data_IF_378622846283
#
_entry.id   IF_378622846283
#
_cell.length_a   1.000
_cell.length_b   1.000
_cell.length_c   1.000
_cell.angle_alpha   90.00
_cell.angle_beta   90.00
_cell.angle_gamma   90.00
#
_symmetry.space_group_name_H-M   'P 1'
#
loop_
_entity.id
_entity.type
_entity.pdbx_description
1 polymer ?
#
# COMPACT_ATOMS: atom_id res chain seq x y z
N UNK A 1 -2.00 -5.68 -25.99
CA UNK A 1 -2.74 -4.72 -25.65
C UNK A 1 -3.69 -5.05 -26.99
N UNK A 2 -2.72 -4.38 -28.10
CA UNK A 2 -3.32 -4.04 -29.35
C UNK A 2 -4.28 -4.62 -29.72
N UNK A 3 -4.69 -5.94 -29.90
CA UNK A 3 -5.85 -6.68 -30.26
C UNK A 3 -6.95 -7.01 -29.09
N UNK A 4 -6.85 -6.53 -27.37
CA UNK A 4 -7.46 -6.98 -26.42
C UNK A 4 -8.75 -5.70 -25.69
N UNK A 5 -9.75 -6.29 -26.12
CA UNK A 5 -11.00 -5.40 -25.22
C UNK A 5 -10.46 -5.29 -24.22
N UNK A 6 -10.00 -6.35 -22.93
CA UNK A 6 -9.71 -6.09 -21.63
C UNK A 6 -8.72 -7.01 -21.48
N UNK A 7 -7.53 -6.60 -20.58
CA UNK A 7 -6.60 -7.25 -19.69
C UNK A 7 -6.18 -6.76 -18.39
N UNK A 8 -5.67 -7.51 -17.66
CA UNK A 8 -5.17 -7.42 -16.59
C UNK A 8 -3.44 -7.31 -16.54
N UNK A 9 -2.67 -6.22 -16.12
CA UNK A 9 -1.27 -5.96 -16.63
C UNK A 9 -0.98 -6.17 -14.89
N UNK A 10 -0.63 -7.69 -14.49
CA UNK A 10 0.13 -7.63 -13.02
C UNK A 10 1.55 -8.08 -13.18
N UNK A 11 1.85 -6.36 -12.81
CA UNK A 11 3.20 -6.10 -13.07
C UNK A 11 3.57 -5.56 -11.64
N UNK A 12 4.81 -5.87 -11.47
CA UNK A 12 5.35 -5.53 -9.76
C UNK A 12 5.65 -3.77 -9.72
N UNK A 13 5.75 -3.40 -8.71
CA UNK A 13 6.31 -1.69 -8.40
C UNK A 13 7.95 -1.48 -9.46
N UNK A 14 7.46 -0.26 -10.28
CA UNK A 14 8.82 -0.30 -11.17
C UNK A 14 9.16 -0.85 -12.14
N UNK A 15 7.98 -1.85 -12.93
CA UNK A 15 8.39 -2.31 -14.12
C UNK A 15 7.76 -1.23 -15.64
N UNK A 16 6.96 0.34 -14.96
CA UNK A 16 6.51 1.10 -15.69
C UNK A 16 5.34 0.58 -16.86
N UNK A 17 4.26 0.25 -15.44
CA UNK A 17 3.25 -0.01 -15.81
C UNK A 17 2.14 1.05 -16.47
N UNK A 18 2.83 2.72 -15.41
CA UNK A 18 2.14 3.44 -16.01
C UNK A 18 2.82 4.35 -17.76
N UNK A 19 4.02 3.58 -17.93
CA UNK A 19 4.42 3.46 -19.25
C UNK A 19 3.76 2.96 -20.35
N UNK A 20 3.32 2.15 -19.83
CA UNK A 20 2.79 0.91 -20.96
C UNK A 20 1.18 1.19 -21.08
N UNK A 21 0.84 1.75 -20.11
CA UNK A 21 -0.80 2.36 -20.43
C UNK A 21 -1.03 3.89 -21.67
N UNK A 22 0.09 4.83 -20.60
CA UNK A 22 0.06 5.94 -21.36
C UNK A 22 0.62 6.06 -22.96
N UNK A 23 1.74 4.57 -23.79
CA UNK A 23 1.35 4.54 -24.77
C UNK A 23 0.96 4.05 -25.79
N UNK A 24 0.19 2.77 -24.55
CA UNK A 24 -1.12 1.94 -25.66
C UNK A 24 -2.46 3.57 -25.86
N UNK A 25 -2.37 4.34 -25.11
CA UNK A 25 -3.38 5.33 -25.28
C UNK A 25 -3.01 6.44 -26.41
N UNK A 26 -1.84 6.87 -26.43
CA UNK A 26 -1.39 7.45 -27.13
C UNK A 26 -1.38 6.77 -28.54
N UNK A 27 -0.91 5.55 -28.78
CA UNK A 27 -0.78 5.17 -30.13
C UNK A 27 -1.96 4.88 -30.70
N UNK A 28 -3.16 4.40 -30.04
CA UNK A 28 -4.65 4.42 -30.14
C UNK A 28 -5.21 5.44 -30.63
N UNK A 29 -4.81 6.87 -29.83
CA UNK A 29 -5.35 8.00 -29.97
C UNK A 29 -4.53 8.35 -31.66
N UNK A 30 -3.45 8.69 -31.76
CA UNK A 30 -3.06 8.56 -33.17
C UNK A 30 -3.33 7.73 -34.57
N UNK A 31 -3.71 6.10 -33.88
CA UNK A 31 -4.73 5.50 -35.01
C UNK A 31 -5.91 5.84 -35.11
N UNK A 32 -6.11 7.21 -34.49
CA UNK A 32 -7.95 7.24 -34.41
C UNK A 32 -8.96 6.52 -33.64
N UNK A 33 -8.22 5.40 -33.24
CA UNK A 33 -9.06 3.92 -32.40
C UNK A 33 -9.63 4.50 -31.19
N UNK A 34 -9.50 5.73 -30.40
CA UNK A 34 -9.82 5.94 -28.92
C UNK A 34 -10.03 7.98 -29.12
N UNK A 35 -11.32 8.04 -28.88
CA UNK A 35 -11.35 9.88 -28.45
C UNK A 35 -11.68 10.08 -27.28
N UNK A 36 -11.96 9.31 -26.34
CA UNK A 36 -11.64 9.32 -25.10
C UNK A 36 -10.80 8.24 -24.00
N UNK A 37 -9.53 8.94 -23.33
CA UNK A 37 -9.61 7.50 -22.30
C UNK A 37 -9.64 7.95 -20.60
N UNK A 38 -9.95 7.11 -19.74
CA UNK A 38 -10.25 7.19 -18.32
C UNK A 38 -8.98 6.33 -17.70
N UNK A 39 -8.73 6.80 -16.97
CA UNK A 39 -7.88 6.85 -15.89
C UNK A 39 -8.29 6.80 -14.20
N UNK A 40 -8.64 5.45 -13.00
CA UNK A 40 -8.85 5.64 -12.42
C UNK A 40 -7.83 5.04 -11.51
N UNK A 41 -7.35 6.01 -10.91
CA UNK A 41 -6.09 5.44 -9.25
C UNK A 41 -6.69 6.03 -8.24
N UNK A 42 -5.68 6.21 -7.04
CA UNK A 42 -5.26 6.45 -5.48
C UNK A 42 -5.15 7.97 -6.13
N UNK A 43 -6.07 8.38 -5.45
CA UNK A 43 -5.61 10.36 -5.11
C UNK A 43 -4.02 10.92 -5.25
N UNK A 44 -3.39 9.91 -4.65
CA UNK A 44 -2.13 10.25 -4.18
C UNK A 44 -1.10 10.09 -5.40
N UNK A 45 -1.31 8.90 -6.47
CA UNK A 45 -0.65 8.96 -7.55
C UNK A 45 -1.21 9.66 -9.09
N UNK A 46 -2.16 10.46 -8.81
CA UNK A 46 -2.47 11.88 -9.68
C UNK A 46 -1.52 12.45 -10.47
N UNK A 47 -0.72 13.21 -9.19
CA UNK A 47 0.56 14.06 -9.61
C UNK A 47 1.48 12.83 -10.82
N UNK A 48 2.08 11.65 -9.84
CA UNK A 48 2.48 11.06 -10.94
C UNK A 48 1.86 10.83 -12.33
N UNK A 49 0.89 10.24 -12.63
CA UNK A 49 0.27 10.43 -13.37
C UNK A 49 0.58 11.23 -14.51
N UNK A 50 0.67 12.77 -14.21
CA UNK A 50 0.57 13.61 -14.52
C UNK A 50 2.17 13.87 -14.86
N UNK A 51 3.03 14.08 -14.06
CA UNK A 51 4.54 14.16 -14.78
C UNK A 51 4.79 12.92 -15.28
N UNK A 52 4.49 11.65 -15.46
CA UNK A 52 4.74 10.35 -16.36
C UNK A 52 3.99 11.42 -17.77
N UNK A 53 3.06 11.81 -17.85
CA UNK A 53 2.47 12.62 -19.29
C UNK A 53 3.88 13.39 -19.92
N UNK A 54 4.23 14.42 -18.61
CA UNK A 54 4.80 15.74 -19.29
C UNK A 54 6.21 14.67 -20.08
N UNK A 55 6.93 13.83 -19.22
CA UNK A 55 8.27 13.17 -19.04
C UNK A 55 8.32 12.00 -20.15
N UNK A 56 6.83 12.04 -21.01
CA UNK A 56 7.15 10.88 -22.09
C UNK A 56 8.29 10.73 -23.08
N UNK A 57 8.66 12.10 -23.81
CA UNK A 57 9.70 12.15 -24.41
C UNK A 57 11.14 11.89 -23.67
N UNK A 58 11.23 11.91 -22.32
CA UNK A 58 12.87 11.62 -22.02
C UNK A 58 12.94 10.07 -21.72
N UNK A 59 11.93 9.52 -22.56
CA UNK A 59 11.29 8.00 -22.32
C UNK A 59 11.47 7.23 -24.12
N UNK A 60 12.20 8.17 -24.83
CA UNK A 60 12.31 8.00 -26.32
C UNK A 60 10.97 8.02 -27.00
N UNK A 61 9.74 8.94 -26.76
CA UNK A 61 8.70 9.30 -27.40
C UNK A 61 8.90 10.64 -28.25
N UNK A 62 10.02 10.96 -28.94
CA UNK A 62 10.47 12.30 -29.19
C UNK A 62 8.84 13.14 -29.96
N UNK A 63 8.07 12.40 -30.85
CA UNK A 63 7.47 13.00 -31.13
C UNK A 63 5.60 12.62 -30.67
N UNK A 64 6.03 12.51 -29.13
CA UNK A 64 4.60 12.41 -28.11
C UNK A 64 4.25 14.35 -27.82
N UNK A 65 3.24 14.07 -28.90
CA UNK A 65 2.26 15.28 -28.20
C UNK A 65 1.36 15.33 -26.50
N UNK A 66 2.38 16.15 -25.60
CA UNK A 66 1.70 15.98 -24.44
C UNK A 66 0.47 17.01 -24.27
N UNK A 67 -0.03 17.48 -25.45
CA UNK A 67 -1.37 18.36 -25.47
C UNK A 67 -2.01 17.46 -26.13
N UNK A 68 -1.75 16.96 -27.51
CA UNK A 68 -2.55 15.73 -27.53
C UNK A 68 -3.10 15.06 -26.63
N UNK A 69 -2.53 14.43 -25.69
CA UNK A 69 -2.95 12.96 -25.28
C UNK A 69 -3.47 13.85 -23.68
N UNK A 70 -3.04 15.31 -23.47
CA UNK A 70 -3.92 16.03 -22.07
C UNK A 70 -5.32 15.97 -22.52
N UNK A 71 -5.90 16.67 -24.09
CA UNK A 71 -7.25 16.86 -24.18
C UNK A 71 -7.63 15.42 -24.53
N UNK A 72 -7.40 14.15 -24.31
CA UNK A 72 -8.35 12.91 -24.61
C UNK A 72 -8.11 11.86 -23.16
N UNK A 73 -7.22 12.50 -22.25
CA UNK A 73 -6.90 11.25 -21.21
C UNK A 73 -7.48 12.09 -19.92
N UNK A 74 -8.78 11.47 -19.05
CA UNK A 74 -9.20 11.95 -17.89
C UNK A 74 -8.57 11.42 -16.47
N UNK A 75 -7.86 11.97 -15.92
CA UNK A 75 -7.01 11.14 -14.56
C UNK A 75 -8.16 11.42 -13.55
N UNK A 76 -8.35 10.45 -12.56
CA UNK A 76 -9.72 10.58 -11.07
C UNK A 76 -9.26 9.59 -10.24
N UNK A 77 -9.46 9.79 -9.40
CA UNK A 77 -9.65 9.01 -8.22
C UNK A 77 -10.76 8.10 -8.25
N UNK A 78 -10.63 7.29 -7.23
CA UNK A 78 -11.21 6.39 -7.49
C UNK A 78 -12.89 6.88 -5.98
N UNK A 79 -12.45 7.90 -5.47
CA UNK A 79 -13.51 8.89 -4.67
C UNK A 79 -13.56 9.33 -5.32
N UNK A 80 -13.70 10.10 -6.30
CA UNK A 80 -14.33 11.12 -7.12
C UNK A 80 -15.26 10.00 -8.28
N UNK A 81 -15.50 9.27 -8.20
CA UNK A 81 -16.60 8.09 -9.17
C UNK A 81 -17.86 8.33 -8.43
N UNK A 82 -17.57 9.25 -6.92
CA UNK A 82 -19.36 9.30 -6.67
C UNK A 82 -19.33 10.55 -5.56
N UNK A 83 -20.26 11.18 -5.23
CA UNK A 83 -20.71 12.39 -4.11
C UNK A 83 -21.74 12.16 -2.96
N UNK A 84 -21.36 12.42 -1.93
CA UNK A 84 -22.95 12.45 -0.75
C UNK A 84 -23.54 13.85 -1.47
N UNK A 85 -24.61 13.99 -1.42
CA UNK A 85 -25.29 15.77 -1.22
C UNK A 85 -26.32 15.21 -0.61
N UNK A 86 -27.31 16.23 0.33
CA UNK A 86 -28.12 16.71 1.42
C UNK A 86 -29.24 16.80 0.35
N UNK A 87 -30.37 16.15 0.61
CA UNK A 87 -32.11 16.18 0.09
C UNK A 87 -32.86 16.50 1.53
N UNK A 88 -33.15 17.90 1.80
CA UNK A 88 -33.42 17.88 2.88
C UNK A 88 -32.35 17.50 4.07
N UNK A 89 -33.20 16.64 5.23
CA UNK A 89 -32.80 15.57 6.29
C UNK A 89 -31.60 14.73 5.82
N UNK A 90 -32.22 14.14 4.84
CA UNK A 90 -31.41 13.14 3.80
C UNK A 90 -29.76 12.82 3.26
N UNK A 91 -28.81 12.22 3.58
CA UNK A 91 -28.05 12.55 2.94
C UNK A 91 -28.05 11.10 2.15
N UNK A 92 -27.85 11.75 0.56
CA UNK A 92 -28.26 11.22 -0.56
C UNK A 92 -26.95 10.99 -1.34
N UNK A 93 -26.47 9.53 -1.63
CA UNK A 93 -25.43 8.79 -2.82
C UNK A 93 -25.81 9.61 -4.29
N UNK A 94 -24.80 10.21 -4.90
CA UNK A 94 -24.76 10.50 -5.98
C UNK A 94 -23.82 10.05 -7.03
N UNK A 95 -24.01 8.99 -7.98
CA UNK A 95 -22.84 8.97 -9.16
C UNK A 95 -22.41 10.33 -9.49
N UNK A 96 -21.32 10.31 -10.15
CA UNK A 96 -20.90 11.69 -10.54
C UNK A 96 -21.18 11.14 -11.89
N UNK A 97 -21.03 12.07 -13.14
CA UNK A 97 -21.05 11.92 -14.33
C UNK A 97 -19.84 10.76 -15.26
N UNK A 98 -18.65 11.04 -14.69
CA UNK A 98 -17.67 10.50 -15.11
C UNK A 98 -17.93 8.78 -15.14
N UNK A 99 -19.04 8.10 -14.52
CA UNK A 99 -19.16 7.15 -14.21
C UNK A 99 -20.69 6.61 -15.25
N UNK A 100 -21.30 7.64 -15.66
CA UNK A 100 -22.12 7.42 -16.41
C UNK A 100 -22.00 7.83 -17.61
N UNK A 101 -20.94 8.45 -18.05
CA UNK A 101 -20.03 8.82 -19.61
C UNK A 101 -19.41 7.30 -20.23
N UNK A 102 -19.87 7.38 -21.21
CA UNK A 102 -18.78 6.26 -22.10
C UNK A 102 -17.75 6.91 -22.54
N UNK A 103 -16.77 5.43 -22.32
CA UNK A 103 -15.43 5.48 -22.34
C UNK A 103 -14.83 4.52 -23.19
N UNK A 104 -14.06 5.05 -24.49
CA UNK A 104 -13.28 4.14 -25.60
C UNK A 104 -12.72 3.09 -24.88
N UNK A 105 -11.55 3.71 -23.41
CA UNK A 105 -10.80 2.89 -22.85
C UNK A 105 -10.85 3.35 -21.53
N UNK A 106 -10.59 2.35 -20.33
CA UNK A 106 -10.76 2.70 -19.19
C UNK A 106 -9.55 1.65 -18.53
N UNK A 107 -8.35 2.71 -17.78
CA UNK A 107 -7.18 1.97 -16.60
C UNK A 107 -7.56 1.70 -15.00
N UNK A 108 -7.11 0.93 -14.46
CA UNK A 108 -8.15 1.06 -13.08
C UNK A 108 -6.39 0.58 -12.70
N UNK A 109 -5.92 1.54 -12.13
CA UNK A 109 -4.54 1.55 -11.64
C UNK A 109 -4.89 0.99 -9.97
N UNK A 110 -3.55 0.37 -9.57
CA UNK A 110 -3.88 -0.22 -7.97
C UNK A 110 -5.42 -0.89 -7.98
N UNK A 111 -5.90 -2.18 -8.86
CA UNK A 111 -6.78 -2.18 -9.03
C UNK A 111 -7.16 -3.66 -7.94
N UNK A 112 -5.93 -3.90 -7.27
CA UNK A 112 -6.03 -4.81 -6.07
C UNK A 112 -7.10 -3.75 -4.81
N UNK A 113 -7.15 -2.71 -5.18
CA UNK A 113 -8.49 -1.45 -4.58
C UNK A 113 -10.28 -2.00 -4.75
N UNK A 114 -10.41 -3.28 -5.37
CA UNK A 114 -11.18 -3.79 -5.76
C UNK A 114 -11.55 -5.00 -5.18
N UNK A 115 -10.77 -4.92 -3.99
CA UNK A 115 -11.07 -6.14 -3.32
C UNK A 115 -12.44 -6.46 -2.46
N UNK A 116 -13.06 -5.94 -2.13
CA UNK A 116 -14.27 -5.65 -1.18
C UNK A 116 -15.77 -5.19 -2.31
N UNK A 117 -16.16 -6.74 -2.42
CA UNK A 117 -17.77 -6.60 -3.33
C UNK A 117 -18.72 -5.80 -2.84
N UNK A 118 -18.49 -5.50 -1.56
CA UNK A 118 -19.61 -4.33 -0.79
C UNK A 118 -19.05 -2.91 -0.52
N UNK A 119 -17.90 -2.83 -0.69
CA UNK A 119 -17.43 -1.46 -1.01
C UNK A 119 -18.60 -0.40 -1.96
N UNK A 120 -18.41 0.55 -1.82
CA UNK A 120 -18.70 1.71 -2.72
C UNK A 120 -18.02 1.76 -4.06
N UNK A 121 -16.39 1.63 -3.42
CA UNK A 121 -15.74 1.52 -4.38
C UNK A 121 -15.91 0.34 -5.84
N UNK A 122 -15.52 -0.68 -5.17
CA UNK A 122 -15.93 -1.66 -6.08
C UNK A 122 -17.38 -1.51 -7.49
N UNK A 123 -18.41 -1.35 -6.39
CA UNK A 123 -19.77 -0.92 -6.95
C UNK A 123 -19.88 -0.04 -8.33
N UNK A 124 -18.69 1.04 -8.01
CA UNK A 124 -19.08 2.46 -8.70
C UNK A 124 -17.87 1.99 -9.64
N UNK A 125 -17.03 1.44 -9.74
CA UNK A 125 -16.08 0.98 -10.17
C UNK A 125 -16.66 -0.32 -11.97
N UNK A 126 -17.41 -1.31 -10.79
CA UNK A 126 -18.36 -2.24 -12.00
C UNK A 126 -19.56 -1.31 -12.95
N UNK A 127 -20.07 -0.79 -12.33
CA UNK A 127 -20.71 0.50 -12.80
C UNK A 127 -20.24 1.28 -14.41
N UNK A 128 -18.92 1.10 -13.91
CA UNK A 128 -18.55 2.16 -15.03
C UNK A 128 -17.60 1.14 -16.05
N UNK A 129 -17.30 -0.15 -15.69
CA UNK A 129 -16.77 -1.28 -16.54
C UNK A 129 -18.49 -1.67 -17.40
N UNK A 130 -19.58 -1.69 -17.70
CA UNK A 130 -20.52 -1.35 -18.23
C UNK A 130 -20.63 0.08 -19.63
N UNK A 131 -19.83 1.19 -19.36
CA UNK A 131 -19.41 2.06 -19.85
C UNK A 131 -17.93 2.26 -20.90
N UNK A 132 -17.38 1.22 -20.54
CA UNK A 132 -16.20 1.09 -21.21
C UNK A 132 -16.14 0.06 -21.97
N UNK A 133 -15.58 0.62 -23.53
CA UNK A 133 -15.76 -0.27 -24.90
C UNK A 133 -13.97 -1.39 -24.27
N UNK A 134 -13.14 -0.34 -23.80
CA UNK A 134 -11.73 -1.45 -23.82
C UNK A 134 -11.41 -1.13 -22.00
N UNK A 135 -10.88 -2.11 -21.15
CA UNK A 135 -11.12 -1.85 -19.61
C UNK A 135 -9.44 -2.69 -20.16
N UNK A 136 -8.62 -2.16 -18.84
CA UNK A 136 -7.76 -2.92 -18.28
C UNK A 136 -7.44 -2.47 -16.85
N UNK A 137 -6.84 -3.26 -16.01
CA UNK A 137 -6.47 -3.40 -14.39
C UNK A 137 -5.09 -3.33 -14.20
N UNK A 138 -4.46 -2.77 -13.76
CA UNK A 138 -2.86 -2.36 -13.21
C UNK A 138 -2.34 -2.89 -11.61
N UNK A 139 -2.08 -3.61 -11.35
CA UNK A 139 -1.38 -3.98 -10.11
C UNK A 139 -0.45 -4.99 -9.98
N UNK A 140 0.50 -4.39 -8.72
CA UNK A 140 2.02 -5.96 -8.60
C UNK A 140 1.58 -6.26 -7.23
N UNK A 141 0.13 -6.43 -7.11
CA UNK A 141 -0.18 -7.36 -5.87
C UNK A 141 -1.94 -7.66 -6.09
N UNK A 142 -2.51 -8.25 -6.96
CA UNK A 142 -3.55 -8.94 -7.62
C UNK A 142 -4.74 -9.27 -6.40
N UNK A 143 -4.23 -10.22 -5.93
CA UNK A 143 -4.35 -10.76 -4.53
C UNK A 143 -4.05 -10.68 -3.31
N UNK A 144 -3.34 -9.93 -3.08
CA UNK A 144 -2.16 -10.12 -1.85
C UNK A 144 -2.93 -10.87 -0.87
N UNK A 145 -2.41 -11.90 -1.19
CA UNK A 145 -2.78 -13.18 -0.46
C UNK A 145 -4.70 -13.21 0.24
N UNK A 146 -5.41 -12.38 -0.45
CA UNK A 146 -6.77 -12.77 -0.44
C UNK A 146 -7.40 -12.69 -1.60
N UNK A 147 -7.23 -14.08 -2.11
CA UNK A 147 -7.90 -14.20 -3.73
C UNK A 147 -9.39 -13.57 -3.80
N UNK A 148 -9.94 -13.24 -2.71
CA UNK A 148 -11.32 -12.18 -2.86
C UNK A 148 -11.27 -11.53 -4.02
N UNK A 149 -10.09 -10.81 -3.53
CA UNK A 149 -9.65 -9.27 -4.72
C UNK A 149 -9.70 -9.25 -5.78
N UNK A 150 -9.32 -10.71 -6.22
CA UNK A 150 -10.00 -10.97 -8.16
C UNK A 150 -11.68 -10.72 -7.99
N UNK A 151 -12.35 -10.94 -7.75
CA UNK A 151 -13.77 -10.73 -7.71
C UNK A 151 -13.71 -9.54 -8.64
N UNK A 152 -13.65 -8.11 -8.12
CA UNK A 152 -13.83 -7.11 -8.51
C UNK A 152 -13.24 -6.77 -9.84
N UNK A 153 -11.64 -6.87 -9.61
CA UNK A 153 -11.10 -6.84 -10.83
C UNK A 153 -11.25 -7.16 -11.83
N UNK A 154 -11.40 -8.95 -12.07
CA UNK A 154 -12.01 -9.80 -12.73
C UNK A 154 -13.30 -9.40 -13.69
N UNK A 155 -14.15 -9.00 -12.44
CA UNK A 155 -15.54 -8.74 -13.16
C UNK A 155 -15.23 -7.17 -13.54
N UNK A 156 -14.55 -6.02 -13.12
CA UNK A 156 -14.40 -4.99 -14.08
C UNK A 156 -13.66 -5.27 -15.58
N UNK A 157 -13.14 -6.37 -15.49
CA UNK A 157 -11.90 -6.74 -17.01
C UNK A 157 -13.49 -7.24 -17.86
N UNK A 158 -14.05 -8.22 -17.49
CA UNK A 158 -14.96 -8.90 -18.10
C UNK A 158 -16.82 -8.87 -17.02
N UNK A 159 -17.40 -8.18 -17.39
CA UNK A 159 -18.69 -7.67 -16.46
C UNK A 159 -19.48 -9.03 -16.41
N UNK A 160 -19.97 -9.76 -17.56
CA UNK A 160 -20.36 -10.78 -17.49
C UNK A 160 -19.91 -12.33 -17.10
N UNK A 161 -18.31 -11.88 -16.49
CA UNK A 161 -18.27 -13.24 -15.78
C UNK A 161 -18.97 -13.84 -14.79
N UNK A 162 -19.23 -13.11 -13.67
CA UNK A 162 -20.23 -14.05 -12.82
C UNK A 162 -21.91 -13.39 -12.66
N UNK A 163 -22.73 -13.44 -12.75
CA UNK A 163 -23.55 -12.72 -12.55
C UNK A 163 -23.80 -11.98 -10.76
N UNK A 164 -23.15 -12.86 -10.14
CA UNK A 164 -23.21 -11.82 -8.72
C UNK A 164 -21.42 -12.58 -8.11
N UNK A 165 -21.57 -12.01 -6.64
CA UNK A 165 -20.31 -12.11 -6.12
C UNK A 165 -21.23 -14.11 -5.34
N UNK A 166 -22.20 -14.43 -5.44
CA UNK A 166 -22.35 -15.76 -4.70
C UNK A 166 -21.86 -16.75 -5.37
N UNK A 167 -21.96 -16.06 -6.83
CA UNK A 167 -21.45 -17.14 -7.85
C UNK A 167 -19.99 -17.28 -7.69
N UNK A 168 -19.14 -16.18 -8.17
CA UNK A 168 -17.23 -16.50 -7.53
C UNK A 168 -17.07 -17.08 -6.12
N UNK A 169 -18.15 -16.92 -5.05
CA UNK A 169 -17.94 -17.94 -3.90
C UNK A 169 -17.84 -19.08 -4.59
N UNK A 170 -19.16 -19.42 -4.85
CA UNK A 170 -19.27 -20.72 -5.03
C UNK A 170 -18.26 -21.69 -5.99
N UNK A 171 -17.91 -21.12 -6.92
CA UNK A 171 -16.60 -21.51 -7.76
C UNK A 171 -15.86 -21.55 -7.15
N UNK A 172 -14.86 -20.89 -6.20
CA UNK A 172 -13.93 -20.89 -5.79
C UNK A 172 -13.63 -20.82 -4.24
N UNK A 173 -14.71 -20.72 -3.59
CA UNK A 173 -14.38 -20.65 -1.70
C UNK A 173 -14.90 -21.66 -1.28
N UNK A 174 -14.08 -22.79 -1.30
CA UNK A 174 -14.58 -23.98 -0.46
C UNK A 174 -14.52 -24.06 1.35
N UNK A 175 -14.08 -23.14 2.05
CA UNK A 175 -14.33 -22.90 2.99
C UNK A 175 -14.50 -21.67 3.80
N UNK A 176 -15.61 -20.96 4.85
CA UNK A 176 -15.73 -19.77 5.44
C UNK A 176 -15.82 -20.60 7.09
N UNK A 177 -15.09 -19.44 7.91
CA UNK A 177 -14.56 -18.93 9.10
C UNK A 177 -16.44 -19.00 9.60
N UNK A 178 -16.41 -19.16 11.52
CA UNK A 178 -17.85 -18.52 12.03
C UNK A 178 -18.26 -17.19 11.46
N UNK A 179 -17.68 -16.52 11.13
CA UNK A 179 -18.17 -15.21 10.57
C UNK A 179 -18.41 -14.97 8.99
N UNK A 180 -18.26 -15.74 8.46
CA UNK A 180 -18.76 -16.27 6.60
C UNK A 180 -17.50 -16.30 6.33
N UNK A 181 -16.68 -15.30 6.40
CA UNK A 181 -15.27 -15.03 6.09
C UNK A 181 -14.71 -15.96 5.00
N UNK A 182 -14.18 -16.26 3.84
CA UNK A 182 -13.10 -17.08 3.36
C UNK A 182 -12.00 -17.79 3.81
N UNK A 183 -12.10 -19.02 4.14
CA UNK A 183 -10.57 -19.55 4.72
C UNK A 183 -10.01 -20.54 3.71
N UNK A 184 -10.35 -21.27 2.75
CA UNK A 184 -9.71 -22.24 1.51
C UNK A 184 -10.24 -21.44 0.53
N UNK A 185 -9.40 -21.84 -0.48
CA UNK A 185 -9.48 -21.27 -2.02
C UNK A 185 -9.65 -22.58 -2.82
N UNK A 186 -9.69 -22.33 -3.97
CA UNK A 186 -9.43 -23.47 -5.06
C UNK A 186 -8.43 -22.51 -5.65
N UNK A 187 -7.32 -22.73 -4.75
CA UNK A 187 -6.20 -21.95 -5.52
C UNK A 187 -5.56 -22.04 -7.09
N UNK A 188 -5.87 -23.40 -7.89
CA UNK A 188 -5.29 -23.32 -8.91
C UNK A 188 -5.85 -22.66 -9.76
N UNK A 189 -7.55 -22.92 -9.63
CA UNK A 189 -8.53 -22.13 -10.55
C UNK A 189 -8.41 -20.67 -10.61
N UNK A 190 -8.14 -20.20 -9.45
CA UNK A 190 -8.31 -18.71 -9.22
C UNK A 190 -6.54 -18.29 -10.14
N UNK A 191 -4.99 -18.98 -9.93
CA UNK A 191 -4.33 -18.98 -10.56
C UNK A 191 -4.45 -19.32 -12.41
N UNK A 192 -5.20 -19.87 -12.50
CA UNK A 192 -5.54 -19.82 -14.31
C UNK A 192 -6.58 -19.23 -14.39
N UNK A 193 -7.27 -18.39 -13.60
CA UNK A 193 -8.22 -16.91 -13.66
C UNK A 193 -7.12 -16.31 -14.27
N UNK A 194 -5.98 -15.66 -13.40
CA UNK A 194 -5.48 -14.72 -13.19
C UNK A 194 -4.15 -14.85 -14.69
N UNK A 195 -4.27 -15.79 -15.07
CA UNK A 195 -3.22 -16.34 -16.09
C UNK A 195 -3.95 -16.11 -17.55
N UNK A 196 -5.34 -16.01 -17.48
CA UNK A 196 -6.44 -16.08 -18.59
C UNK A 196 -6.58 -14.80 -18.49
N UNK A 197 -7.14 -14.07 -17.61
CA UNK A 197 -7.18 -12.56 -17.87
C UNK A 197 -5.84 -11.62 -17.54
N UNK A 198 -4.70 -11.94 -17.05
CA UNK A 198 -3.83 -11.14 -17.25
C UNK A 198 -2.39 -11.25 -17.59
N UNK A 199 -1.40 -10.36 -17.38
CA UNK A 199 -0.21 -11.17 -17.54
C UNK A 199 0.77 -10.29 -16.63
N UNK A 200 1.70 -11.44 -16.09
CA UNK A 200 2.40 -10.88 -15.12
C UNK A 200 3.90 -10.68 -15.57
N UNK A 201 4.23 -9.60 -14.66
CA UNK A 201 5.63 -9.31 -15.55
C UNK A 201 6.61 -8.81 -13.99
N UNK A 202 7.51 -9.31 -13.81
CA UNK A 202 8.32 -9.19 -12.90
C UNK A 202 9.56 -8.38 -13.10
N UNK A 203 9.96 -7.32 -12.19
CA UNK A 203 10.65 -6.23 -12.62
C UNK A 203 12.51 -7.06 -13.06
N UNK A 204 12.61 -8.07 -12.39
CA UNK A 204 13.89 -8.94 -12.55
C UNK A 204 14.25 -9.59 -13.73
N UNK A 205 13.07 -9.60 -14.37
CA UNK A 205 12.25 -10.09 -16.23
C UNK A 205 12.92 -9.15 -16.89
N UNK A 206 12.29 -8.01 -16.40
CA UNK A 206 12.66 -6.25 -17.04
C UNK A 206 14.29 -5.87 -17.01
N UNK A 207 14.65 -5.96 -15.97
CA UNK A 207 15.95 -5.43 -15.79
C UNK A 207 16.88 -5.89 -15.04
N UNK A 208 18.25 -5.48 -14.91
CA UNK A 208 19.40 -5.95 -14.44
C UNK A 208 19.01 -5.62 -12.84
N UNK A 209 18.97 -6.02 -11.83
CA UNK A 209 18.77 -5.56 -10.52
C UNK A 209 19.59 -6.35 -9.50
N UNK A 210 19.93 -5.35 -8.71
CA UNK A 210 20.80 -5.76 -7.72
C UNK A 210 20.31 -6.29 -6.63
N UNK A 211 21.19 -7.57 -5.79
CA UNK A 211 20.68 -8.84 -4.79
C UNK A 211 20.28 -7.43 -3.78
N UNK A 212 19.62 -8.38 -2.95
CA UNK A 212 18.95 -7.52 -1.84
C UNK A 212 18.91 -8.25 -0.69
N UNK A 213 18.93 -7.61 0.45
CA UNK A 213 19.41 -8.53 2.27
C UNK A 213 18.20 -7.97 3.17
N UNK A 214 17.42 -8.76 3.96
CA UNK A 214 16.44 -8.67 5.00
C UNK A 214 17.46 -8.69 6.52
N UNK A 215 17.45 -7.65 6.81
CA UNK A 215 18.66 -8.20 8.26
C UNK A 215 17.51 -7.79 9.36
N UNK A 216 17.02 -8.71 10.26
CA UNK A 216 16.76 -8.60 11.68
C UNK A 216 17.27 -8.36 12.83
N UNK A 217 16.72 -7.20 13.09
CA UNK A 217 16.97 -6.43 14.61
C UNK A 217 16.27 -6.30 15.11
N UNK A 218 16.35 -7.62 16.41
CA UNK A 218 15.14 -7.60 17.67
C UNK A 218 15.92 -6.84 18.43
N UNK A 219 14.80 -6.26 19.31
CA UNK A 219 15.10 -4.88 20.34
C UNK A 219 14.55 -5.71 21.62
N UNK A 220 15.25 -5.07 22.45
CA UNK A 220 14.30 -5.31 24.10
C UNK A 220 13.08 -4.47 23.95
N UNK A 221 11.73 -4.99 24.85
CA UNK A 221 10.99 -3.98 24.98
C UNK A 221 11.55 -3.18 26.07
N UNK A 222 11.64 -1.61 25.90
CA UNK A 222 11.97 -0.49 26.72
C UNK A 222 10.54 -0.26 28.19
N UNK A 223 9.56 -1.01 27.71
CA UNK A 223 8.27 -0.75 29.14
C UNK A 223 7.48 -1.76 28.87
N UNK A 224 8.65 -2.74 29.83
CA UNK A 224 7.77 -4.39 30.07
C UNK A 224 6.13 -3.88 30.67
N UNK A 225 6.47 -3.33 31.78
CA UNK A 225 5.03 -3.06 32.91
C UNK A 225 3.75 -2.74 32.31
N UNK A 226 4.15 -1.39 31.15
CA UNK A 226 2.91 -0.88 30.11
C UNK A 226 2.34 -2.00 29.31
N UNK A 227 3.31 -2.81 28.17
CA UNK A 227 3.17 -3.93 27.44
C UNK A 227 2.34 -4.62 28.34
N UNK A 228 2.97 -5.61 29.40
CA UNK A 228 1.75 -6.21 30.09
C UNK A 228 0.89 -5.85 30.95
N UNK A 229 0.18 -4.76 31.00
CA UNK A 229 -0.63 -4.24 31.20
C UNK A 229 -1.87 -4.09 30.69
N UNK A 230 -1.08 -3.02 28.89
CA UNK A 230 -2.49 -3.58 28.07
C UNK A 230 -2.69 -4.64 27.64
N UNK A 231 -1.52 -5.80 27.69
CA UNK A 231 -1.96 -7.12 26.44
C UNK A 231 -2.68 -7.78 28.08
N UNK A 232 -2.69 -7.50 29.28
CA UNK A 232 -3.63 -7.87 29.96
C UNK A 232 -4.84 -6.87 30.49
N UNK A 233 -5.76 -6.24 29.54
CA UNK A 233 -6.38 -5.07 29.54
C UNK A 233 -6.90 -4.06 30.83
N UNK A 234 -5.66 -3.99 31.43
CA UNK A 234 -5.26 -3.44 32.74
C UNK A 234 -4.82 -1.57 32.38
N UNK A 235 -5.89 -0.87 31.51
CA UNK A 235 -5.69 -0.19 31.00
C UNK A 235 -6.09 1.35 31.78
N UNK A 236 -7.33 1.58 32.76
CA UNK A 236 -7.67 2.26 33.10
C UNK A 236 -6.72 3.29 34.03
N UNK A 237 -5.73 2.70 34.57
CA UNK A 237 -4.43 4.12 35.14
C UNK A 237 -3.93 4.64 34.03
N UNK A 238 -3.78 4.47 32.78
CA UNK A 238 -3.12 5.05 31.42
C UNK A 238 -4.13 6.00 30.85
N UNK A 239 -5.63 6.30 31.69
CA UNK A 239 -6.57 6.95 30.86
C UNK A 239 -6.93 6.63 29.39
N UNK A 240 -7.65 5.04 29.55
CA UNK A 240 -7.74 4.31 28.27
C UNK A 240 -9.28 3.50 29.08
N UNK A 241 -10.22 3.70 28.88
CA UNK A 241 -11.08 3.06 28.90
C UNK A 241 -11.67 1.71 27.94
N UNK A 242 -11.25 0.28 28.63
CA UNK A 242 -11.28 -0.65 27.29
C UNK A 242 -12.87 -0.78 26.99
N UNK A 243 -13.66 -0.07 26.30
CA UNK A 243 -15.21 -0.41 25.58
C UNK A 243 -14.88 -1.81 24.45
N UNK A 244 -14.03 -1.37 23.82
CA UNK A 244 -14.19 -2.06 22.63
C UNK A 244 -12.78 -2.91 22.61
N UNK A 245 -13.63 -4.63 22.38
CA UNK A 245 -12.38 -5.80 22.49
C UNK A 245 -11.40 -5.55 21.33
N UNK A 246 -9.90 -5.63 21.55
CA UNK A 246 -8.83 -5.06 20.50
C UNK A 246 -8.26 -4.19 20.70
N UNK A 247 -8.80 -2.72 21.58
CA UNK A 247 -8.24 -1.93 21.75
C UNK A 247 -6.56 -2.12 22.44
N UNK A 248 -6.79 -2.62 23.75
CA UNK A 248 -5.03 -3.81 24.37
C UNK A 248 -4.52 -3.36 23.66
N UNK A 249 -4.78 -4.58 22.50
CA UNK A 249 -3.79 -5.29 21.40
C UNK A 249 -3.12 -3.82 20.38
N UNK A 250 -3.79 -3.35 19.89
CA UNK A 250 -3.09 -2.17 19.48
C UNK A 250 -2.19 -1.04 20.02
N UNK A 251 -2.89 -1.01 21.49
CA UNK A 251 -1.86 -0.08 22.13
C UNK A 251 -0.90 -0.54 22.89
N UNK A 252 -0.73 -2.02 22.99
CA UNK A 252 0.88 -2.74 23.33
C UNK A 252 1.27 -2.83 21.95
N UNK A 253 0.74 -2.59 20.25
CA UNK A 253 1.59 -2.84 19.55
C UNK A 253 2.68 -1.04 19.52
N UNK A 254 1.52 0.04 19.92
CA UNK A 254 2.12 1.05 20.02
C UNK A 254 3.48 1.46 21.49
N UNK A 255 3.04 0.96 22.32
CA UNK A 255 4.38 0.82 23.15
C UNK A 255 5.38 0.11 22.72
N UNK A 256 5.50 -1.09 21.89
CA UNK A 256 6.58 -1.66 21.38
C UNK A 256 7.17 0.07 20.33
N UNK A 257 6.63 0.71 20.08
CA UNK A 257 7.40 1.73 19.21
C UNK A 257 7.76 2.67 20.24
N UNK A 258 7.75 2.87 21.85
CA UNK A 258 7.58 3.68 22.81
C UNK A 258 6.96 5.01 23.12
N UNK A 259 5.72 4.61 22.94
CA UNK A 259 4.66 5.78 23.43
C UNK A 259 3.44 4.59 23.46
N UNK A 260 2.20 5.36 23.84
CA UNK A 260 0.87 5.14 23.40
C UNK A 260 0.24 6.58 23.54
N UNK A 261 -1.27 6.89 23.33
CA UNK A 261 -2.15 7.58 23.40
C UNK A 261 -3.53 7.22 24.51
N UNK A 262 -3.81 8.23 25.13
CA UNK A 262 -5.04 7.92 25.97
C UNK A 262 -6.19 8.04 25.11
N UNK A 263 -7.36 7.87 25.69
CA UNK A 263 -8.53 8.35 25.01
C UNK A 263 -9.17 9.75 24.27
N UNK A 264 -8.01 10.62 25.07
CA UNK A 264 -7.91 12.45 24.64
C UNK A 264 -7.14 12.31 23.35
N UNK A 265 -6.46 11.45 22.99
CA UNK A 265 -5.32 11.57 21.97
C UNK A 265 -4.34 12.17 22.90
N UNK A 266 -3.44 12.24 23.92
CA UNK A 266 -2.52 12.49 24.80
C UNK A 266 -2.01 11.86 24.47
N UNK A 267 -0.66 11.66 24.19
CA UNK A 267 0.74 11.10 24.00
C UNK A 267 1.35 11.02 25.18
N UNK A 268 1.56 9.64 25.22
CA UNK A 268 2.80 9.23 26.39
C UNK A 268 3.89 8.94 26.00
N UNK A 269 5.17 9.37 25.73
CA UNK A 269 6.35 8.62 25.40
C UNK A 269 6.87 7.87 27.03
N UNK A 270 7.77 6.66 26.17
CA UNK A 270 7.92 5.75 26.99
C UNK A 270 9.94 5.40 26.75
N UNK A 271 10.38 4.51 27.60
CA UNK A 271 11.58 4.02 26.82
C UNK A 271 11.73 3.52 26.10
N UNK A 272 12.10 3.95 24.91
CA UNK A 272 12.18 3.59 23.42
C UNK A 272 13.47 2.93 23.16
N UNK A 273 14.06 1.72 23.29
CA UNK A 273 15.52 1.02 22.87
C UNK A 273 15.54 0.77 21.15
N UNK A 274 14.37 1.00 20.68
CA UNK A 274 14.08 0.91 18.92
C UNK A 274 14.90 2.16 18.19
N UNK A 275 14.79 3.65 18.93
CA UNK A 275 15.37 4.49 18.68
C UNK A 275 16.75 4.33 18.96
N UNK A 276 17.35 4.17 19.57
CA UNK A 276 18.84 3.60 20.21
C UNK A 276 19.31 2.34 19.09
N UNK A 277 18.91 1.81 18.49
CA UNK A 277 19.47 0.76 17.85
C UNK A 277 19.27 1.24 16.47
N UNK A 278 18.39 2.11 15.94
CA UNK A 278 17.90 2.88 15.09
C UNK A 278 19.32 3.64 14.43
N UNK A 279 19.83 4.20 15.86
CA UNK A 279 20.66 5.73 15.41
C UNK A 279 22.20 4.89 15.45
N UNK A 280 22.32 3.30 16.24
CA UNK A 280 23.20 2.69 16.19
C UNK A 280 23.85 1.87 14.66
N UNK A 281 22.45 1.60 13.52
CA UNK A 281 22.39 1.12 12.89
C UNK A 281 22.96 2.84 11.89
N UNK A 282 22.17 3.63 12.00
CA UNK A 282 22.57 4.86 11.33
C UNK A 282 24.38 5.31 11.47
N UNK A 283 24.67 4.73 12.45
CA UNK A 283 26.10 5.59 12.42
C UNK A 283 26.93 4.46 11.73
N UNK A 284 26.45 2.87 11.75
CA UNK A 284 27.08 2.18 10.50
C UNK A 284 27.01 2.25 9.17
N UNK A 285 26.16 3.28 8.87
CA UNK A 285 25.98 3.59 7.43
C UNK A 285 26.37 4.88 6.54
N UNK A 286 27.17 4.75 5.60
CA UNK A 286 27.84 5.86 4.42
C UNK A 286 26.83 6.49 3.63
N UNK A 287 26.04 5.50 3.14
CA UNK A 287 25.34 6.12 2.01
C UNK A 287 23.82 6.51 2.61
N UNK A 288 23.00 6.77 1.81
CA UNK A 288 21.45 7.50 2.28
C UNK A 288 20.65 6.43 2.56
N UNK A 289 19.49 7.14 3.45
CA UNK A 289 19.32 5.94 4.47
C UNK A 289 17.62 6.52 4.05
N UNK A 290 16.66 5.50 4.15
CA UNK A 290 15.06 5.37 4.31
C UNK A 290 15.14 4.95 5.57
N UNK A 291 13.83 5.76 6.33
CA UNK A 291 13.01 4.86 7.52
C UNK A 291 11.70 4.91 7.20
N UNK A 292 11.35 3.64 7.39
CA UNK A 292 9.79 3.92 6.92
C UNK A 292 8.99 3.40 8.68
N UNK A 293 8.25 4.55 8.93
CA UNK A 293 7.20 4.38 10.00
C UNK A 293 6.21 4.46 9.97
N UNK A 294 5.13 3.84 10.77
CA UNK A 294 3.79 3.67 10.96
C UNK A 294 2.99 5.13 11.29
N UNK A 295 3.39 5.34 12.39
CA UNK A 295 2.82 6.72 13.79
C UNK A 295 3.44 7.97 13.47
N UNK A 296 2.76 8.63 13.91
CA UNK A 296 3.04 10.03 13.25
C UNK A 296 4.13 10.88 14.62
N UNK A 297 3.67 10.05 15.71
CA UNK A 297 4.98 9.88 16.73
C UNK A 297 6.05 9.08 17.11
N UNK A 298 5.90 8.61 16.11
CA UNK A 298 7.29 8.01 16.15
C UNK A 298 8.46 8.65 15.11
N UNK A 299 7.59 8.77 13.66
CA UNK A 299 7.98 9.98 12.73
C UNK A 299 8.97 11.29 14.00
N UNK A 300 7.82 11.77 14.44
CA UNK A 300 7.88 13.12 15.38
C UNK A 300 9.83 12.24 16.11
N UNK A 301 9.47 11.99 17.08
CA UNK A 301 10.35 11.14 17.73
C UNK A 301 11.82 11.18 17.38
N UNK A 302 11.92 10.00 15.94
CA UNK A 302 12.70 10.11 14.98
C UNK A 302 13.26 11.13 14.05
N UNK A 303 12.50 12.23 13.93
CA UNK A 303 13.26 13.77 13.31
C UNK A 303 13.63 14.43 14.49
N UNK A 304 13.02 14.38 15.90
CA UNK A 304 13.66 14.72 16.93
C UNK A 304 15.04 14.30 17.50
N UNK A 305 15.48 13.06 17.08
CA UNK A 305 16.65 12.40 17.41
C UNK A 305 17.45 12.79 16.37
N UNK A 306 17.09 12.79 15.31
CA UNK A 306 18.18 13.27 13.92
C UNK A 306 18.57 14.55 14.07
N UNK A 307 18.05 15.56 14.01
CA UNK A 307 18.26 17.00 14.78
C UNK A 307 19.31 17.01 15.54
N UNK A 308 18.86 16.62 16.89
CA UNK A 308 19.74 16.36 17.74
C UNK A 308 21.17 16.07 17.78
N UNK A 309 21.14 14.84 16.75
CA UNK A 309 22.74 14.58 16.21
C UNK A 309 23.11 15.09 15.21
N UNK A 310 22.69 16.08 14.96
CA UNK A 310 23.13 17.02 13.32
C UNK A 310 22.79 16.61 12.14
N UNK A 311 22.11 15.05 12.17
CA UNK A 311 21.73 14.23 10.33
C UNK A 311 21.21 15.27 10.14
N UNK A 312 21.13 15.62 8.92
CA UNK A 312 20.22 15.98 7.70
C UNK A 312 19.49 14.89 7.26
N UNK A 313 17.92 15.64 7.47
CA UNK A 313 16.69 15.12 6.78
C UNK A 313 15.89 15.63 6.53
N UNK A 314 15.44 14.97 5.88
CA UNK A 314 13.86 15.27 5.24
C UNK A 314 12.60 14.71 5.84
N UNK A 315 11.84 14.91 6.22
CA UNK A 315 10.16 14.26 6.76
C UNK A 315 8.95 13.93 5.57
N UNK A 316 8.58 12.78 5.30
CA UNK A 316 7.59 12.82 4.59
C UNK A 316 6.08 11.63 4.91
N UNK A 317 5.05 12.88 5.37
CA UNK A 317 4.08 11.94 5.52
C UNK A 317 2.71 12.70 5.02
N UNK A 318 1.95 12.46 5.99
CA UNK A 318 0.50 13.04 5.79
C UNK A 318 0.60 15.20 6.21
N UNK A 319 1.75 15.68 6.80
CA UNK A 319 1.67 16.85 6.99
C UNK A 319 2.41 18.00 6.06
N UNK A 320 2.89 17.04 5.25
CA UNK A 320 4.02 18.02 4.11
C UNK A 320 3.22 17.67 2.62
N UNK A 321 3.27 18.51 1.66
CA UNK A 321 2.72 18.93 1.03
C UNK A 321 3.53 18.54 -0.74
N UNK A 322 5.04 19.19 0.06
CA UNK A 322 6.12 19.16 -0.97
C UNK A 322 6.46 18.01 -1.53
N UNK A 323 6.86 17.09 -2.48
CA UNK A 323 7.63 16.58 -3.28
C UNK A 323 8.98 15.99 -2.59
N UNK A 324 9.00 16.43 -1.44
CA UNK A 324 10.90 16.06 -1.03
C UNK A 324 11.66 15.42 -0.62
N UNK A 325 10.86 14.10 -1.72
CA UNK A 325 11.61 12.92 -1.99
C UNK A 325 12.36 12.88 -3.30
N UNK A 326 11.85 14.06 -4.51
CA UNK A 326 12.68 14.62 -5.15
C UNK A 326 14.33 14.90 -4.89
N UNK A 327 14.02 16.32 -3.81
CA UNK A 327 15.10 16.58 -3.22
C UNK A 327 16.26 15.47 -2.49
N UNK A 328 15.03 14.96 -2.05
CA UNK A 328 16.21 13.85 -1.15
C UNK A 328 16.85 12.82 -2.32
N UNK A 329 16.50 12.45 -3.75
CA UNK A 329 17.15 12.07 -4.70
C UNK A 329 18.16 12.80 -4.93
N UNK A 330 18.31 13.65 -4.88
CA UNK A 330 19.35 15.28 -5.74
C UNK A 330 20.29 15.78 -4.84
N UNK A 331 20.04 15.55 -3.43
CA UNK A 331 20.94 16.80 -2.60
C UNK A 331 21.89 15.78 -1.64
N UNK A 332 22.46 16.31 -0.64
CA UNK A 332 23.49 15.18 0.10
C UNK A 332 22.50 15.10 1.50
N UNK A 333 21.33 15.14 1.77
CA UNK A 333 20.75 14.91 3.09
C UNK A 333 20.33 13.47 2.94
N UNK A 334 21.15 13.14 4.23
CA UNK A 334 21.39 11.94 4.83
C UNK A 334 19.99 11.03 4.78
N UNK A 335 19.36 11.28 5.41
CA UNK A 335 17.96 10.71 5.96
C UNK A 335 16.58 10.97 5.11
N UNK A 336 16.08 10.22 4.74
CA UNK A 336 14.48 10.61 4.28
C UNK A 336 13.57 9.64 5.45
N UNK A 337 12.68 10.22 6.05
CA UNK A 337 11.74 9.94 7.41
C UNK A 337 10.17 9.40 6.48
N UNK A 338 9.77 8.42 6.27
CA UNK A 338 8.82 8.37 5.45
C UNK A 338 7.31 7.76 6.13
N UNK A 339 6.10 8.00 6.13
CA UNK A 339 4.95 7.33 6.65
C UNK A 339 4.75 6.14 5.20
N UNK A 340 4.34 4.93 6.09
CA UNK A 340 4.18 3.77 5.45
C UNK A 340 2.89 4.27 4.14
N UNK A 341 1.87 4.70 4.77
CA UNK A 341 0.73 5.38 3.74
C UNK A 341 1.13 6.00 2.73
N UNK A 342 1.99 7.19 3.48
CA UNK A 342 2.53 8.47 1.82
C UNK A 342 3.65 7.56 1.27
N UNK A 343 4.41 6.41 1.78
CA UNK A 343 5.84 6.59 0.53
C UNK A 343 5.40 5.16 0.03
N UNK A 344 4.73 4.58 0.25
CA UNK A 344 4.31 2.87 -0.45
C UNK A 344 3.77 2.98 -1.84
N UNK A 345 3.75 4.65 -2.21
CA UNK A 345 3.11 4.52 -3.44
C UNK A 345 3.19 6.15 -4.28
N UNK A 346 4.21 5.94 -5.64
CA UNK A 346 4.55 6.71 -6.67
C UNK A 346 5.44 7.43 -6.00
N UNK A 347 6.35 6.99 -5.28
CA UNK A 347 7.65 8.19 -5.43
C UNK A 347 9.10 7.12 -5.40
N UNK A 348 9.83 7.73 -5.35
CA UNK A 348 11.44 7.39 -5.83
C UNK A 348 12.40 7.57 -4.45
N UNK A 349 12.52 6.48 -4.67
CA UNK A 349 13.93 6.79 -3.06
C UNK A 349 15.12 5.92 -3.91
N UNK A 350 16.03 5.54 -4.49
CA UNK A 350 16.96 4.74 -5.46
C UNK A 350 18.26 5.10 -5.32
N UNK A 351 18.17 6.79 -4.62
CA UNK A 351 19.02 7.46 -4.47
C UNK A 351 20.09 6.71 -2.91
N UNK A 352 18.88 6.37 -2.30
CA UNK A 352 19.42 4.94 -1.16
C UNK A 352 19.43 3.43 -1.52
N UNK A 353 19.99 3.03 -1.28
CA UNK A 353 20.24 1.53 -1.46
C UNK A 353 19.70 0.95 0.29
N UNK A 354 19.49 1.38 1.69
CA UNK A 354 19.12 1.27 2.67
C UNK A 354 18.05 1.32 2.94
N UNK A 355 17.29 0.75 3.60
CA UNK A 355 15.94 1.44 4.45
C UNK A 355 15.99 0.74 5.69
N UNK A 356 15.49 1.39 7.02
CA UNK A 356 15.20 1.20 8.02
C UNK A 356 13.59 0.67 7.81
N UNK A 357 13.44 -0.15 8.21
CA UNK A 357 11.73 -0.23 9.11
C UNK A 357 11.67 -0.25 10.82
N UNK A 358 11.69 0.94 10.74
CA UNK A 358 11.10 1.53 12.89
C UNK A 358 9.97 0.82 13.24
N UNK A 359 8.97 0.31 12.13
CA UNK A 359 7.79 0.03 12.84
C UNK A 359 7.43 -1.04 11.24
N UNK A 360 6.66 -2.32 11.67
CA UNK A 360 6.25 -2.57 10.76
C UNK A 360 4.89 -2.24 10.40
N UNK A 361 4.09 -2.69 9.23
CA UNK A 361 3.02 -2.14 8.81
C UNK A 361 2.24 -3.52 8.93
N UNK A 362 1.14 -3.79 9.01
CA UNK A 362 -0.05 -5.25 9.30
C UNK A 362 -0.19 -5.26 7.70
N UNK A 363 0.19 -5.06 6.46
CA UNK A 363 -0.55 -5.00 5.55
C UNK A 363 0.71 -5.46 4.82
N UNK A 364 1.20 -7.00 4.37
CA UNK A 364 2.41 -7.38 3.06
C UNK A 364 2.33 -6.29 2.01
N UNK A 365 1.69 -5.96 1.14
CA UNK A 365 1.55 -5.00 -0.02
C UNK A 365 1.96 -4.30 0.05
N UNK A 366 1.71 -3.15 1.60
CA UNK A 366 2.66 -2.04 1.62
C UNK A 366 4.36 -1.66 1.99
N UNK A 367 4.53 -3.17 2.73
CA UNK A 367 5.77 -3.47 2.70
C UNK A 367 6.17 -3.90 1.94
N UNK A 368 5.74 -4.69 0.41
CA UNK A 368 6.43 -4.73 -0.95
C UNK A 368 6.77 -3.72 -1.31
N UNK A 369 5.41 -2.99 -1.44
CA UNK A 369 5.57 -1.13 -2.42
C UNK A 369 6.47 -0.42 -1.76
N UNK A 370 6.84 -0.36 -0.31
CA UNK A 370 7.54 -0.13 0.12
C UNK A 370 9.60 -0.31 0.21
N UNK A 371 9.61 -1.45 -0.26
CA UNK A 371 10.92 -2.26 -0.47
C UNK A 371 11.16 -2.22 -2.12
N UNK A 372 10.17 -1.68 -2.99
CA UNK A 372 10.28 -1.15 -4.44
C UNK A 372 10.60 0.42 -4.72
N UNK A 373 10.35 0.96 -3.39
CA UNK A 373 11.21 2.28 -3.77
C UNK A 373 12.19 2.83 -3.83
N UNK A 374 13.43 2.23 -3.40
CA UNK A 374 15.09 1.65 -3.47
C UNK A 374 15.73 0.41 -4.75
N UNK A 375 14.43 -0.78 -4.59
CA UNK A 375 14.65 -1.65 -5.48
C UNK A 375 14.39 -1.43 -6.53
N UNK A 376 14.71 -0.34 -7.44
CA UNK A 376 13.69 -0.14 -9.33
C UNK A 376 14.79 0.23 -9.85
N UNK A 377 14.24 0.39 -11.32
CA UNK A 377 15.41 0.86 -12.33
C UNK A 377 16.29 2.29 -12.01
N UNK A 378 17.68 1.69 -12.31
CA UNK A 378 18.58 2.86 -11.32
C UNK A 378 19.20 2.21 -10.78
N UNK A 379 18.80 1.64 -9.75
CA UNK A 379 19.35 1.19 -8.40
C UNK A 379 20.58 -0.12 -9.00
N UNK A 380 21.97 0.68 -8.86
CA UNK A 380 23.01 -0.74 -9.06
C UNK A 380 24.00 -1.09 -8.00
N UNK A 381 23.37 -0.79 -6.51
CA UNK A 381 24.14 -1.52 -5.48
C UNK A 381 22.90 -2.39 -4.56
N UNK A 382 23.58 -3.28 -4.03
CA UNK A 382 22.95 -4.32 -3.10
C UNK A 382 22.02 -3.68 -2.15
N UNK A 383 20.54 -3.88 -2.09
CA UNK A 383 19.78 -2.99 -1.25
C UNK A 383 19.67 -3.69 0.20
N UNK A 384 19.68 -3.25 1.47
CA UNK A 384 19.71 -3.71 2.86
C UNK A 384 18.64 -3.44 3.39
N UNK A 385 17.63 -4.00 4.06
CA UNK A 385 16.52 -3.69 4.53
C UNK A 385 16.46 -3.97 5.85
N UNK A 386 16.43 -3.39 6.66
CA UNK A 386 16.87 -3.40 8.48
C UNK A 386 15.27 -3.14 9.20
N UNK A 387 15.06 -4.47 9.79
CA UNK A 387 13.76 -4.70 10.57
C UNK A 387 13.69 -4.71 11.69
N UNK A 388 12.90 -3.44 12.55
CA UNK A 388 13.20 -3.46 14.05
C UNK A 388 12.12 -3.88 14.60
N UNK A 389 12.28 -4.51 15.71
CA UNK A 389 10.95 -5.15 16.40
C UNK A 389 11.33 -5.63 17.79
N UNK A 390 10.59 -5.56 18.46
CA UNK A 390 10.53 -5.77 19.70
C UNK A 390 10.45 -7.25 20.03
N UNK A 391 11.05 -8.13 20.36
CA UNK A 391 11.00 -9.76 20.78
C UNK A 391 10.00 -10.16 21.59
N UNK A 392 9.71 -11.23 21.33
CA UNK A 392 9.07 -11.68 22.39
C UNK A 392 7.58 -11.03 22.23
N UNK A 393 7.12 -9.93 21.44
CA UNK A 393 6.05 -8.81 21.56
C UNK A 393 5.10 -9.52 20.50
N UNK A 394 3.91 -8.94 20.47
CA UNK A 394 2.54 -9.41 19.51
C UNK A 394 3.34 -8.53 17.79
N UNK A 395 4.44 -7.36 18.06
CA UNK A 395 5.03 -7.09 16.82
C UNK A 395 6.26 -7.78 16.17
N UNK A 396 6.71 -9.22 16.90
CA UNK A 396 7.19 -9.69 16.04
C UNK A 396 6.55 -10.36 15.40
N UNK A 397 4.99 -11.03 16.16
CA UNK A 397 4.53 -12.42 14.94
C UNK A 397 4.04 -11.39 14.22
N UNK A 398 3.88 -9.95 14.21
CA UNK A 398 3.31 -8.95 13.42
C UNK A 398 4.06 -9.36 12.15
N UNK A 399 5.58 -8.88 12.46
CA UNK A 399 6.83 -8.70 11.43
C UNK A 399 6.66 -9.91 11.01
N UNK A 400 6.94 -11.10 10.93
CA UNK A 400 7.00 -12.22 10.76
C UNK A 400 5.62 -12.55 9.56
N UNK A 401 5.04 -12.24 10.51
CA UNK A 401 3.01 -12.97 9.51
C UNK A 401 3.44 -12.01 7.88
N UNK A 402 3.71 -10.90 8.32
CA UNK A 402 3.64 -9.85 6.55
C UNK A 402 4.32 -10.02 5.91
N UNK A 403 6.18 -10.62 6.56
CA UNK A 403 7.07 -11.14 6.07
C UNK A 403 6.51 -12.18 4.87
N UNK A 404 6.00 -13.01 5.55
CA UNK A 404 5.18 -14.44 4.87
C UNK A 404 3.85 -13.55 3.83
N UNK A 405 3.72 -12.75 3.93
CA UNK A 405 2.74 -12.43 2.99
C UNK A 405 1.31 -12.44 3.49
N UNK A 406 1.21 -12.59 5.24
CA UNK A 406 -0.15 -12.28 4.94
C UNK A 406 -0.38 -11.26 5.99
N UNK A 407 -1.43 -10.91 5.58
CA UNK A 407 -1.88 -9.30 6.17
C UNK A 407 -2.84 -9.72 7.51
N UNK A 408 -2.30 -8.91 8.77
CA UNK A 408 -2.28 -9.36 9.67
C UNK A 408 -3.55 -8.11 10.31
N UNK A 409 -4.97 -8.79 10.16
CA UNK A 409 -6.29 -8.36 10.94
C UNK A 409 -6.55 -7.62 12.17
N UNK A 410 -7.06 -7.13 13.03
CA UNK A 410 -7.01 -6.88 14.28
C UNK A 410 -7.58 -8.34 15.05
N UNK A 411 -8.41 -9.15 14.51
CA UNK A 411 -8.32 -10.38 15.16
C UNK A 411 -7.47 -11.27 15.45
N UNK A 412 -6.33 -11.55 14.68
CA UNK A 412 -5.53 -11.90 14.97
C UNK A 412 -4.91 -11.47 15.79
N UNK A 413 -4.22 -10.04 16.00
CA UNK A 413 -3.68 -9.41 16.66
C UNK A 413 -4.18 -9.74 18.37
N UNK A 414 -5.56 -9.66 18.32
CA UNK A 414 -6.50 -9.85 19.74
C UNK A 414 -6.58 -11.38 20.34
N UNK A 415 -6.07 -12.59 18.83
CA UNK A 415 -6.17 -14.18 19.15
C UNK A 415 -4.59 -13.98 19.54
N UNK A 416 -3.35 -13.37 19.16
CA UNK A 416 -2.20 -13.70 19.57
C UNK A 416 -2.10 -12.73 21.70
N UNK A 417 -2.72 -11.77 21.58
CA UNK A 417 -2.85 -10.92 22.65
C UNK A 417 -3.73 -12.35 24.13
N UNK A 418 -4.84 -13.18 23.72
CA UNK A 418 -5.55 -13.94 24.25
C UNK A 418 -4.40 -15.09 24.64
N UNK A 419 -3.15 -15.47 24.01
CA UNK A 419 -2.59 -16.31 23.60
C UNK A 419 -1.75 -16.04 24.42
N UNK A 420 -1.29 -14.72 24.62
CA UNK A 420 0.09 -14.60 25.40
C UNK A 420 -0.36 -14.32 26.83
N UNK A 421 -1.77 -13.99 26.99
CA UNK A 421 -2.39 -13.70 28.59
C UNK A 421 -2.61 -14.99 29.24
N UNK A 422 -2.83 -16.04 28.31
CA UNK A 422 -2.73 -17.36 29.05
C UNK A 422 -1.27 -17.89 29.03
N UNK A 423 -0.64 -18.09 28.25
CA UNK A 423 1.00 -18.36 28.62
C UNK A 423 1.02 -17.59 30.10
N UNK A 424 1.33 -16.37 30.34
CA UNK A 424 1.79 -16.04 31.82
C UNK A 424 1.25 -15.97 32.95
N UNK A 425 -0.57 -16.82 32.46
CA UNK A 425 -1.26 -17.30 33.91
C UNK A 425 -0.84 -19.04 34.05
N UNK A 426 0.36 -19.32 33.28
CA UNK A 426 0.45 -20.51 33.50
C UNK A 426 1.27 -21.29 33.45
N UNK A 427 2.47 -20.01 33.82
CA UNK A 427 4.05 -19.95 34.28
C UNK A 427 3.95 -19.05 35.11
#
# INVERSE_FOLDING_TARGET
MEDREYLGIFAEAGTGKTMIALTYIYNNIIAGAITNALVVCPSSLIPSWRLAIERMREFGYDDFDVEIIKSYIYITSFRMLWKYTKKGSVTVKVIRETVDKDWDVAFIDESHRLGDPKSIQTKMALKLALRCKRRFIMTGTPDNTHYVKLYGQMKFLKPDIWKSYREFDNCYIWSKNVFHKPVRFDVESLEQLKKTYGTVVRLRECFDMPDSIDIDVPVDLGAQSVYDDFISNNMADYGINVKVAGMGTMKAVQVCSGFYLDDNHVVTRLKNNKLDAMMTILEGIEDKVVIFANYRESIDVICEQLTKSGISHYRYDGTVSEPVWQKFQNDDTKVIVVQFQRGSEGIDLFASNCTIYYETTPQPCLLEQSKARIMRKGQTRHCRYFFLYTQGTIEEKMMRSVRRGVDVSRQMLDAWAIEERNKRNTG
#
